data_IF_837952921663
#
_entry.id   IF_837952921663
#
_cell.length_a   1.000
_cell.length_b   1.000
_cell.length_c   1.000
_cell.angle_alpha   90.00
_cell.angle_beta   90.00
_cell.angle_gamma   90.00
#
_symmetry.space_group_name_H-M   'P 1'
#
loop_
_entity.id
_entity.type
_entity.pdbx_description
1 polymer ?
#
# COMPACT_ATOMS: atom_id res chain seq x y z
N UNK A 1 -100.52 -13.90 -3.35
CA UNK A 1 -98.96 -14.24 -3.92
C UNK A 1 -97.81 -13.54 -4.79
N UNK A 2 -98.27 -13.26 -5.80
CA UNK A 2 -97.66 -12.18 -6.79
C UNK A 2 -97.12 -11.35 -6.09
N UNK A 3 -97.34 -10.58 -5.41
CA UNK A 3 -96.86 -9.34 -4.68
C UNK A 3 -95.77 -9.65 -3.51
N UNK A 4 -95.53 -10.69 -2.83
CA UNK A 4 -94.84 -11.23 -1.80
C UNK A 4 -93.95 -11.28 -2.96
N UNK A 5 -94.13 -12.05 -4.05
CA UNK A 5 -92.88 -12.58 -4.87
C UNK A 5 -92.22 -11.54 -5.46
N UNK A 6 -92.82 -10.10 -6.16
CA UNK A 6 -92.51 -9.27 -6.42
C UNK A 6 -91.49 -8.46 -5.74
N UNK A 7 -91.75 -8.68 -4.28
CA UNK A 7 -91.16 -7.94 -3.08
C UNK A 7 -89.73 -8.41 -2.74
N UNK A 8 -89.94 -9.60 -2.94
CA UNK A 8 -88.81 -10.83 -2.26
C UNK A 8 -87.89 -10.58 -3.49
N UNK A 9 -87.94 -10.71 -4.51
CA UNK A 9 -87.04 -10.05 -5.91
C UNK A 9 -86.31 -9.17 -5.82
N UNK A 10 -87.03 -7.56 -4.89
CA UNK A 10 -86.77 -6.85 -4.78
C UNK A 10 -85.52 -6.68 -4.15
N UNK A 11 -85.95 -7.48 -2.92
CA UNK A 11 -85.22 -7.50 -1.94
C UNK A 11 -83.65 -8.36 -2.31
N UNK A 12 -83.68 -9.59 -3.10
CA UNK A 12 -82.68 -9.83 -3.27
C UNK A 12 -81.90 -8.94 -4.19
N UNK A 13 -82.52 -8.27 -5.42
CA UNK A 13 -81.57 -7.12 -5.95
C UNK A 13 -81.04 -6.28 -5.43
N UNK A 14 -82.02 -5.45 -4.33
CA UNK A 14 -81.22 -4.56 -3.27
C UNK A 14 -80.21 -5.39 -2.88
N UNK A 15 -80.01 -6.53 -1.74
CA UNK A 15 -78.44 -7.32 -1.57
C UNK A 15 -77.52 -7.09 -2.52
N UNK A 16 -77.83 -7.75 -3.79
CA UNK A 16 -77.16 -8.30 -4.45
C UNK A 16 -76.05 -6.48 -4.96
N UNK A 17 -76.66 -5.73 -4.99
CA UNK A 17 -76.56 -4.45 -5.04
C UNK A 17 -75.31 -3.74 -4.23
N UNK A 18 -75.90 -4.08 -3.20
CA UNK A 18 -75.39 -3.42 -1.28
C UNK A 18 -73.68 -4.67 -1.55
N UNK A 19 -73.66 -5.65 -2.09
CA UNK A 19 -72.28 -6.75 -1.86
C UNK A 19 -71.78 -6.48 -3.26
N UNK A 20 -72.07 -5.85 -4.17
CA UNK A 20 -71.30 -5.59 -5.07
C UNK A 20 -70.78 -4.06 -4.96
N UNK A 21 -71.71 -3.23 -4.35
CA UNK A 21 -71.56 -2.22 -3.47
C UNK A 21 -69.59 -1.90 -2.68
N UNK A 22 -70.05 -3.03 -1.82
CA UNK A 22 -69.15 -3.40 -0.35
C UNK A 22 -68.38 -4.09 -1.06
N UNK A 23 -67.90 -4.90 -2.25
CA UNK A 23 -66.85 -5.03 -2.98
C UNK A 23 -66.12 -4.43 -3.57
N UNK A 24 -66.66 -3.46 -4.38
CA UNK A 24 -66.06 -2.55 -4.83
C UNK A 24 -65.44 -1.12 -3.90
N UNK A 25 -65.90 -0.90 -2.91
CA UNK A 25 -65.15 0.08 -1.76
C UNK A 25 -64.52 -1.13 -1.16
N UNK A 26 -64.07 -2.33 -0.76
CA UNK A 26 -62.87 -3.30 -0.58
C UNK A 26 -61.47 -2.72 -1.16
N UNK A 27 -62.31 -3.30 -2.40
CA UNK A 27 -61.13 -2.93 -3.68
C UNK A 27 -60.53 -1.38 -3.98
N UNK A 28 -61.77 -0.44 -3.82
CA UNK A 28 -60.67 0.85 -4.16
C UNK A 28 -59.99 1.04 -2.39
N UNK A 29 -60.19 0.48 -1.29
CA UNK A 29 -59.16 0.67 -0.12
C UNK A 29 -58.01 -0.41 -0.30
N UNK A 30 -58.29 -1.22 -0.97
CA UNK A 30 -57.12 -2.12 -1.22
C UNK A 30 -55.89 -1.20 -2.55
N UNK A 31 -56.40 -0.97 -3.33
CA UNK A 31 -55.58 0.04 -4.49
C UNK A 31 -55.31 1.68 -3.32
N UNK A 32 -56.15 1.79 -2.57
CA UNK A 32 -55.50 3.41 -1.55
C UNK A 32 -54.75 2.84 -1.13
N UNK A 33 -54.28 1.82 -0.06
CA UNK A 33 -53.28 1.01 0.59
C UNK A 33 -52.00 0.59 -0.04
N UNK A 34 -52.67 0.15 -1.23
CA UNK A 34 -51.05 -0.29 -1.92
C UNK A 34 -50.41 1.29 -2.78
N UNK A 35 -51.13 1.80 -2.80
CA UNK A 35 -50.47 3.18 -3.80
C UNK A 35 -49.98 3.99 -2.54
N UNK A 36 -50.61 4.03 -1.31
CA UNK A 36 -49.73 4.71 0.10
C UNK A 36 -48.56 3.87 0.43
N UNK A 37 -48.13 2.97 0.36
CA UNK A 37 -47.49 1.69 0.50
C UNK A 37 -45.77 2.28 -0.56
N UNK A 38 -46.45 2.15 -2.09
CA UNK A 38 -45.56 2.12 -3.35
C UNK A 38 -44.93 3.98 -3.01
N UNK A 39 -45.84 5.04 -2.72
CA UNK A 39 -45.06 6.10 -2.37
C UNK A 39 -44.25 6.29 -1.32
N UNK A 40 -44.51 5.78 -0.01
CA UNK A 40 -43.83 5.39 0.71
C UNK A 40 -42.56 4.65 0.54
N UNK A 41 -42.48 3.57 0.07
CA UNK A 41 -40.85 3.10 -0.58
C UNK A 41 -40.48 3.96 -1.71
N UNK A 42 -41.22 5.12 -2.24
CA UNK A 42 -40.62 5.81 -3.23
C UNK A 42 -39.82 7.26 -2.53
N UNK A 43 -40.72 7.33 -1.15
CA UNK A 43 -39.37 8.57 -0.67
C UNK A 43 -38.79 7.87 -0.09
N UNK A 44 -38.67 7.00 1.03
CA UNK A 44 -37.61 6.13 1.33
C UNK A 44 -36.26 6.06 0.17
N UNK A 45 -36.86 5.58 -1.26
CA UNK A 45 -35.22 4.99 -1.79
C UNK A 45 -34.75 6.74 -2.03
N UNK A 46 -35.83 7.45 -2.64
CA UNK A 46 -35.50 9.09 -2.91
C UNK A 46 -34.57 9.74 -1.40
N UNK A 47 -35.08 9.47 -0.40
CA UNK A 47 -34.11 9.79 1.36
C UNK A 47 -32.68 8.72 0.67
N UNK A 48 -32.92 7.67 0.63
CA UNK A 48 -31.68 6.84 0.65
C UNK A 48 -30.57 6.88 -0.50
N UNK A 49 -31.07 7.82 -1.83
CA UNK A 49 -30.39 7.72 -3.28
C UNK A 49 -30.01 9.61 -2.37
N UNK A 50 -30.57 10.76 -1.73
CA UNK A 50 -30.37 11.83 -1.19
C UNK A 50 -28.69 11.88 -0.04
N UNK A 51 -29.06 11.08 0.39
CA UNK A 51 -27.89 9.91 1.87
C UNK A 51 -27.28 9.99 1.22
N UNK A 52 -26.76 9.21 0.13
CA UNK A 52 -26.21 8.57 -0.75
C UNK A 52 -24.87 9.63 -1.50
N UNK A 53 -25.90 10.63 -1.85
CA UNK A 53 -24.85 11.86 -2.42
C UNK A 53 -24.56 12.44 -1.63
N UNK A 54 -25.24 13.20 -0.57
CA UNK A 54 -24.39 13.71 0.25
C UNK A 54 -23.34 13.37 1.50
N UNK A 55 -23.38 12.01 1.48
CA UNK A 55 -22.19 11.24 2.24
C UNK A 55 -21.06 11.48 0.86
N UNK A 56 -21.46 11.03 -0.78
CA UNK A 56 -20.41 11.25 -1.48
C UNK A 56 -19.41 12.53 -1.77
N UNK A 57 -20.33 13.81 -1.84
CA UNK A 57 -19.77 15.23 -1.45
C UNK A 57 -19.08 15.03 -0.53
N UNK A 58 -18.92 14.61 0.86
CA UNK A 58 -18.76 14.83 2.07
C UNK A 58 -17.15 14.32 1.67
N UNK A 59 -16.98 12.76 1.43
CA UNK A 59 -16.28 12.09 1.27
C UNK A 59 -14.97 12.54 -0.04
N UNK A 60 -15.77 13.13 -1.00
CA UNK A 60 -14.90 14.09 -2.43
C UNK A 60 -14.10 15.30 -1.64
N UNK A 61 -14.81 15.91 -0.78
CA UNK A 61 -14.15 17.05 0.00
C UNK A 61 -13.40 16.31 0.90
N UNK A 62 -13.45 15.71 1.93
CA UNK A 62 -11.96 15.25 2.51
C UNK A 62 -11.27 14.41 1.69
N UNK A 63 -11.14 13.88 0.56
CA UNK A 63 -10.22 13.55 -0.23
C UNK A 63 -9.85 14.97 -0.58
N UNK A 64 -10.24 15.46 -1.47
CA UNK A 64 -9.68 16.79 -2.02
C UNK A 64 -8.81 17.47 -1.00
N UNK A 65 -8.99 17.81 0.28
CA UNK A 65 -8.50 18.23 1.19
C UNK A 65 -7.18 17.99 1.74
N UNK A 66 -7.06 16.20 2.16
CA UNK A 66 -6.03 15.60 2.06
C UNK A 66 -4.62 15.51 0.75
N UNK A 67 -5.62 15.69 -0.23
CA UNK A 67 -4.68 15.72 -1.36
C UNK A 67 -4.17 16.59 -1.58
N UNK A 68 -5.25 17.95 -1.55
CA UNK A 68 -4.01 19.13 -1.31
C UNK A 68 -3.47 19.33 0.22
N UNK A 69 -3.54 19.17 1.21
CA UNK A 69 -2.85 19.07 2.17
C UNK A 69 -0.97 18.44 1.98
N UNK A 70 -1.26 17.09 1.62
CA UNK A 70 -0.14 16.00 0.68
C UNK A 70 0.40 17.12 0.15
N UNK A 71 -0.35 17.73 -1.31
CA UNK A 71 0.72 18.09 -2.08
C UNK A 71 1.27 19.23 -1.81
N UNK A 72 0.97 19.66 -1.04
CA UNK A 72 1.69 21.36 0.04
C UNK A 72 3.04 20.27 0.56
N UNK A 73 2.73 19.78 1.31
CA UNK A 73 3.86 19.30 2.07
C UNK A 73 5.14 18.39 1.29
N UNK A 74 4.56 18.05 -0.06
CA UNK A 74 5.54 17.42 -1.18
C UNK A 74 5.93 18.76 -1.77
N UNK A 75 5.37 19.10 -2.16
CA UNK A 75 6.26 20.72 -2.39
C UNK A 75 7.03 21.38 -2.03
N UNK A 76 6.99 21.26 -0.35
CA UNK A 76 7.33 21.84 0.56
C UNK A 76 9.03 20.93 0.64
N UNK A 77 8.68 19.68 0.94
CA UNK A 77 9.87 18.75 0.87
C UNK A 77 10.87 18.93 -0.28
N UNK A 78 9.88 19.10 -1.41
CA UNK A 78 10.97 19.23 -2.71
C UNK A 78 11.63 20.63 -2.80
N UNK A 79 11.09 21.37 -2.31
CA UNK A 79 11.83 22.89 -2.51
C UNK A 79 12.81 23.00 -0.87
N UNK A 80 12.70 22.11 -0.33
CA UNK A 80 14.12 22.02 0.78
C UNK A 80 15.12 21.11 0.13
N UNK A 81 14.82 19.67 -0.43
CA UNK A 81 15.65 19.23 -1.15
C UNK A 81 16.34 19.74 -2.24
N UNK A 82 15.80 20.99 -2.77
CA UNK A 82 16.58 21.42 -4.10
C UNK A 82 17.14 22.39 -3.75
N UNK A 83 16.67 23.20 -2.67
CA UNK A 83 17.81 23.77 -2.06
C UNK A 83 18.79 23.54 -1.20
N UNK A 84 18.68 22.14 -0.53
CA UNK A 84 20.16 21.64 -0.05
C UNK A 84 21.11 21.05 -0.70
N UNK A 85 20.60 20.60 -2.23
CA UNK A 85 21.74 20.04 -2.63
C UNK A 85 22.96 21.01 -3.32
N UNK A 86 23.01 22.01 -3.97
CA UNK A 86 23.83 23.00 -4.14
C UNK A 86 24.72 22.95 -2.97
N UNK A 87 23.85 23.10 -1.77
CA UNK A 87 25.09 23.78 -0.51
C UNK A 87 26.08 22.11 -0.28
N UNK A 88 25.16 21.16 -0.32
CA UNK A 88 25.67 19.59 -0.03
C UNK A 88 26.61 19.75 -1.14
N UNK A 89 26.74 19.81 -2.42
CA UNK A 89 27.44 20.05 -3.31
C UNK A 89 29.07 21.05 -3.21
N UNK A 90 28.58 22.11 -3.11
CA UNK A 90 29.66 23.13 -2.52
C UNK A 90 30.62 22.83 -1.12
N UNK A 91 30.11 21.94 -0.24
CA UNK A 91 30.46 21.67 0.86
C UNK A 91 31.55 20.10 0.51
N UNK A 92 31.01 19.44 -0.98
CA UNK A 92 31.72 18.43 -1.12
C UNK A 92 32.94 18.37 -2.44
N UNK A 93 33.19 19.29 -2.79
CA UNK A 93 34.28 20.06 -3.38
C UNK A 93 35.24 20.80 -2.36
N UNK A 94 34.69 21.45 -1.62
CA UNK A 94 35.54 21.99 -0.16
C UNK A 94 36.28 21.01 0.17
N UNK A 95 35.57 19.50 0.82
CA UNK A 95 36.14 19.03 1.01
C UNK A 95 37.25 18.04 0.38
N UNK A 96 36.98 18.27 -1.06
CA UNK A 96 37.58 17.49 -1.60
C UNK A 96 39.53 18.43 -1.84
N UNK A 97 39.36 19.60 -1.43
CA UNK A 97 40.53 20.33 -1.57
C UNK A 97 41.39 19.74 0.10
N UNK A 98 40.75 19.86 1.29
CA UNK A 98 41.61 18.95 2.20
C UNK A 98 41.57 17.83 2.20
N UNK A 99 41.43 16.75 1.07
CA UNK A 99 42.26 15.38 0.83
C UNK A 99 43.75 15.53 0.82
N UNK A 100 44.16 16.55 0.43
CA UNK A 100 45.34 16.31 0.49
C UNK A 100 46.92 17.31 1.82
N UNK A 101 45.60 17.78 2.89
CA UNK A 101 46.04 17.96 3.91
C UNK A 101 45.48 17.64 5.35
N UNK A 102 44.61 16.89 5.19
CA UNK A 102 43.84 15.94 5.95
C UNK A 102 43.10 14.75 5.65
N UNK A 103 43.67 14.03 4.78
CA UNK A 103 42.83 13.26 4.58
C UNK A 103 42.36 12.06 4.95
N UNK A 104 42.16 12.08 6.24
CA UNK A 104 40.87 10.92 7.35
C UNK A 104 40.24 11.98 8.15
N UNK A 105 39.93 13.13 7.98
CA UNK A 105 39.14 14.24 8.25
C UNK A 105 38.19 14.54 7.48
N UNK A 106 38.96 14.67 5.57
CA UNK A 106 38.17 14.65 4.24
C UNK A 106 37.46 14.05 4.49
N UNK A 107 37.86 12.33 4.42
CA UNK A 107 37.06 11.09 4.28
C UNK A 107 36.08 11.05 5.15
N UNK A 108 35.97 11.30 6.47
CA UNK A 108 34.72 11.14 7.27
C UNK A 108 33.86 12.55 6.99
N UNK A 109 34.41 13.65 6.59
CA UNK A 109 33.24 14.39 6.26
C UNK A 109 32.86 14.01 4.97
N UNK A 110 33.60 14.07 4.00
CA UNK A 110 32.47 13.04 2.89
C UNK A 110 31.45 12.19 2.80
N UNK A 111 32.07 11.45 3.65
CA UNK A 111 30.66 10.50 3.97
C UNK A 111 29.50 10.98 4.90
N UNK A 112 29.37 12.03 5.47
CA UNK A 112 28.59 12.39 6.23
C UNK A 112 27.67 13.32 4.91
N UNK A 113 28.36 14.13 4.07
CA UNK A 113 27.71 14.91 3.21
C UNK A 113 26.98 14.14 1.98
N UNK A 114 27.71 12.98 1.71
CA UNK A 114 26.97 11.63 1.29
C UNK A 114 25.76 11.15 1.69
N UNK A 115 25.80 11.06 3.07
CA UNK A 115 24.50 10.44 3.66
C UNK A 115 23.58 11.19 3.59
N UNK A 116 23.76 12.53 3.75
CA UNK A 116 23.02 13.70 4.07
C UNK A 116 22.59 13.83 2.41
N UNK A 117 23.14 13.97 1.44
CA UNK A 117 22.59 13.78 0.00
C UNK A 117 21.45 12.48 0.15
N UNK A 118 21.65 11.21 0.59
CA UNK A 118 21.03 9.71 0.36
C UNK A 118 20.04 10.16 1.18
N UNK A 119 19.74 10.51 2.51
CA UNK A 119 18.63 11.43 3.26
C UNK A 119 17.27 12.29 2.48
N UNK A 120 18.30 13.28 2.07
CA UNK A 120 17.22 14.64 1.21
C UNK A 120 16.89 13.23 0.07
N UNK A 121 17.26 12.30 -0.95
CA UNK A 121 16.31 11.80 -2.12
C UNK A 121 15.78 10.83 -1.81
N UNK A 122 15.77 9.90 -0.44
CA UNK A 122 14.96 9.45 0.66
C UNK A 122 13.67 10.20 1.09
N UNK A 123 13.85 11.27 1.42
CA UNK A 123 12.98 11.90 1.48
C UNK A 123 12.59 12.18 0.92
N UNK A 124 12.72 13.25 -0.10
CA UNK A 124 12.08 13.38 -1.32
C UNK A 124 10.76 12.08 -2.11
N UNK A 125 11.46 11.11 -2.35
CA UNK A 125 10.95 9.61 -2.51
C UNK A 125 10.22 9.07 -2.08
N UNK A 126 10.07 9.30 -0.79
CA UNK A 126 9.15 8.69 0.11
C UNK A 126 7.94 10.26 0.30
N UNK A 127 8.26 11.29 0.04
CA UNK A 127 6.80 12.36 -0.48
C UNK A 127 5.96 11.60 -2.06
N UNK A 128 6.76 11.74 -2.26
CA UNK A 128 6.75 11.08 -4.07
C UNK A 128 5.55 9.81 -4.08
N UNK A 129 6.05 8.87 -3.29
CA UNK A 129 5.54 7.75 -3.19
C UNK A 129 4.60 7.69 -2.32
N UNK A 130 3.76 8.39 -0.75
CA UNK A 130 3.07 8.61 -0.62
C UNK A 130 1.84 9.39 -1.20
N UNK A 131 2.09 10.33 -2.24
CA UNK A 131 1.33 11.04 -2.97
C UNK A 131 1.10 10.68 -4.09
N UNK A 132 1.61 9.69 -4.96
CA UNK A 132 1.37 9.32 -6.22
C UNK A 132 0.18 8.27 -5.62
N UNK A 133 -1.44 8.56 -5.51
CA UNK A 133 -2.15 7.48 -5.10
C UNK A 133 -2.68 6.87 -6.72
N UNK A 134 -2.58 7.17 -7.80
CA UNK A 134 -2.61 6.62 -8.74
C UNK A 134 -1.59 5.59 -9.54
N UNK A 135 -0.22 5.71 -9.71
CA UNK A 135 0.91 4.79 -9.97
C UNK A 135 0.75 3.90 -10.05
N UNK A 136 0.26 3.15 -11.33
CA UNK A 136 -0.03 1.72 -11.26
C UNK A 136 1.55 1.91 -11.96
N UNK A 137 2.33 0.20 -11.44
CA UNK A 137 3.59 0.54 -12.08
C UNK A 137 3.54 -0.70 -13.21
N UNK A 138 3.64 -0.66 -14.39
CA UNK A 138 4.05 -1.48 -15.48
C UNK A 138 4.09 -2.80 -15.30
N UNK A 139 3.53 -4.05 -15.43
CA UNK A 139 3.73 -5.33 -15.06
C UNK A 139 4.62 -5.74 -16.30
N UNK A 140 5.56 -6.32 -16.35
CA UNK A 140 6.78 -6.89 -17.23
C UNK A 140 6.78 -8.44 -17.17
N UNK A 141 6.63 -9.52 -18.36
CA UNK A 141 6.85 -10.92 -17.77
C UNK A 141 8.50 -11.67 -17.58
N UNK A 142 8.77 -12.21 -16.95
CA UNK A 142 10.23 -11.94 -16.82
C UNK A 142 10.35 -13.46 -15.85
N UNK A 143 11.60 -14.28 -16.08
CA UNK A 143 12.35 -15.30 -15.51
C UNK A 143 12.70 -15.13 -14.45
N UNK A 144 12.16 -15.71 -13.04
CA UNK A 144 13.02 -15.64 -11.27
C UNK A 144 13.67 -15.24 -11.27
N UNK A 145 14.74 -17.05 -11.51
CA UNK A 145 16.26 -17.14 -11.56
C UNK A 145 17.08 -16.38 -12.37
N UNK A 146 16.95 -15.76 -13.10
CA UNK A 146 17.89 -14.80 -13.82
C UNK A 146 18.00 -13.71 -13.25
N UNK A 147 16.46 -13.26 -13.10
CA UNK A 147 16.21 -11.76 -12.13
C UNK A 147 17.01 -11.96 -11.14
N UNK A 148 16.67 -12.68 -10.30
CA UNK A 148 17.11 -13.07 -8.76
C UNK A 148 18.69 -13.06 -8.79
N UNK A 149 19.48 -14.11 -9.67
CA UNK A 149 20.65 -14.15 -9.88
C UNK A 149 21.23 -12.52 -10.38
N UNK A 150 20.91 -12.09 -11.47
CA UNK A 150 21.29 -10.07 -11.65
C UNK A 150 21.47 -9.46 -10.24
N UNK A 151 20.27 -9.92 -9.13
CA UNK A 151 20.33 -8.73 -8.43
C UNK A 151 21.15 -9.41 -7.19
N UNK A 152 21.70 -10.46 -7.17
CA UNK A 152 22.61 -11.28 -6.22
C UNK A 152 23.58 -10.94 -6.39
N UNK A 153 24.15 -10.75 -7.58
CA UNK A 153 25.64 -10.14 -8.06
C UNK A 153 25.93 -9.03 -8.07
N UNK A 154 25.01 -8.18 -8.11
CA UNK A 154 25.10 -6.59 -7.34
C UNK A 154 25.30 -6.73 -5.90
N UNK A 155 24.98 -7.30 -5.63
CA UNK A 155 25.51 -7.54 -3.72
C UNK A 155 26.52 -8.44 -3.25
N UNK A 156 27.51 -8.99 -3.96
CA UNK A 156 28.25 -9.72 -3.89
C UNK A 156 29.81 -8.87 -3.48
N UNK A 157 29.85 -7.70 -3.92
CA UNK A 157 30.59 -7.29 -3.74
C UNK A 157 30.40 -6.49 -2.36
N UNK A 158 29.11 -6.12 -1.44
CA UNK A 158 28.72 -5.37 -0.68
C UNK A 158 28.96 -6.89 0.88
N UNK A 159 29.31 -8.20 0.31
CA UNK A 159 29.11 -9.54 1.12
C UNK A 159 30.44 -9.60 1.76
N UNK A 160 30.61 -9.45 2.88
CA UNK A 160 31.45 -9.67 4.03
C UNK A 160 32.52 -10.94 3.48
N UNK A 161 33.81 -10.94 3.42
CA UNK A 161 34.72 -12.53 3.32
C UNK A 161 34.18 -13.64 4.55
N UNK A 162 33.73 -14.26 4.02
CA UNK A 162 33.24 -15.96 5.08
C UNK A 162 31.71 -15.82 5.32
N UNK A 163 31.17 -14.76 4.64
CA UNK A 163 29.46 -14.64 5.06
C UNK A 163 29.03 -15.78 3.41
N UNK A 164 28.30 -16.88 3.74
CA UNK A 164 28.26 -17.75 2.50
C UNK A 164 26.52 -16.99 2.20
N UNK A 165 26.50 -17.02 0.69
CA UNK A 165 25.19 -16.71 0.11
C UNK A 165 25.04 -17.23 -0.91
N UNK A 166 23.12 -17.79 -0.52
CA UNK A 166 22.70 -19.09 -1.21
C UNK A 166 21.17 -18.92 -2.27
N UNK A 167 20.80 -19.06 -3.31
CA UNK A 167 19.86 -19.09 -3.37
C UNK A 167 18.47 -20.43 -3.76
N UNK A 168 17.72 -19.70 -3.59
CA UNK A 168 16.27 -21.19 -3.75
C UNK A 168 15.85 -20.49 -4.82
N UNK A 169 15.84 -20.79 -6.27
CA UNK A 169 14.70 -20.03 -6.51
C UNK A 169 14.53 -20.92 -7.84
N UNK A 170 13.13 -20.62 -8.05
CA UNK A 170 12.93 -22.28 -9.26
C UNK A 170 12.56 -21.39 -10.38
N UNK A 171 13.35 -22.19 -12.07
CA UNK A 171 12.66 -21.17 -12.98
C UNK A 171 11.64 -21.50 -13.34
N UNK A 172 11.00 -20.41 -13.26
CA UNK A 172 9.35 -19.86 -13.29
C UNK A 172 9.49 -18.69 -13.84
N UNK A 173 8.04 -18.01 -15.03
CA UNK A 173 7.86 -16.71 -14.97
C UNK A 173 6.99 -16.06 -14.25
N UNK A 174 7.16 -15.29 -13.79
CA UNK A 174 5.76 -14.27 -13.04
C UNK A 174 5.65 -12.33 -13.61
N UNK A 175 4.36 -11.86 -13.68
CA UNK A 175 4.05 -11.16 -14.02
C UNK A 175 4.41 -9.60 -12.99
N UNK A 176 5.47 -8.97 -12.91
CA UNK A 176 5.04 -8.23 -11.96
C UNK A 176 6.01 -6.81 -12.68
N UNK A 177 6.00 -5.71 -11.86
CA UNK A 177 7.18 -4.78 -12.49
C UNK A 177 8.40 -5.08 -11.56
N UNK A 178 9.53 -5.41 -12.75
CA UNK A 178 10.87 -5.85 -12.31
C UNK A 178 11.73 -4.79 -11.58
N UNK A 179 11.59 -3.62 -12.41
CA UNK A 179 12.28 -2.22 -11.24
C UNK A 179 11.93 -2.36 -9.96
N UNK A 180 10.76 -1.80 -9.60
CA UNK A 180 10.81 -1.84 -8.09
C UNK A 180 10.78 -3.00 -7.55
N UNK A 181 10.45 -4.33 -8.02
CA UNK A 181 10.42 -5.39 -7.43
C UNK A 181 12.29 -5.65 -6.80
N UNK A 182 13.71 -5.14 -8.04
CA UNK A 182 14.84 -5.01 -7.94
C UNK A 182 15.44 -4.45 -6.94
N UNK A 183 14.30 -2.96 -6.72
CA UNK A 183 15.04 -2.15 -5.45
C UNK A 183 14.78 -2.40 -4.30
N UNK A 184 13.43 -3.04 -4.24
CA UNK A 184 12.95 -4.00 -2.43
C UNK A 184 13.83 -5.21 -2.41
N UNK A 185 14.52 -5.90 -3.24
CA UNK A 185 15.36 -6.90 -3.18
C UNK A 185 16.80 -6.27 -2.90
N UNK A 186 17.41 -5.37 -3.82
CA UNK A 186 18.44 -4.95 -3.53
C UNK A 186 18.29 -4.76 -1.89
N UNK A 187 17.72 -3.32 -1.20
CA UNK A 187 17.39 -3.14 -0.41
C UNK A 187 17.73 -4.18 0.81
N UNK A 188 16.79 -5.15 0.83
CA UNK A 188 16.87 -6.04 2.07
C UNK A 188 18.17 -7.13 1.62
N UNK A 189 18.75 -7.21 0.42
CA UNK A 189 20.13 -7.92 0.54
C UNK A 189 21.32 -7.04 0.79
N UNK A 190 21.17 -5.64 0.97
CA UNK A 190 22.67 -4.93 1.43
C UNK A 190 22.39 -4.73 3.24
N UNK A 191 20.92 -4.60 3.44
CA UNK A 191 20.66 -4.50 4.51
C UNK A 191 21.47 -6.01 5.21
N UNK A 192 21.21 -6.92 4.83
CA UNK A 192 21.22 -8.30 5.55
C UNK A 192 23.36 -8.22 5.23
N UNK A 193 23.62 -8.12 3.92
CA UNK A 193 25.39 -7.71 3.67
C UNK A 193 25.51 -6.88 5.25
N UNK A 194 25.20 -6.13 5.42
CA UNK A 194 25.92 -5.41 6.31
C UNK A 194 25.93 -5.44 8.08
N UNK A 195 24.84 -6.12 8.24
CA UNK A 195 24.40 -6.38 9.54
C UNK A 195 24.97 -8.35 9.79
N UNK A 196 25.37 -9.01 8.42
CA UNK A 196 25.88 -10.63 8.55
C UNK A 196 27.10 -9.83 8.42
N UNK A 197 27.76 -10.58 9.90
CA UNK A 197 29.36 -10.42 9.97
C UNK A 197 29.63 -12.19 9.57
N UNK A 198 29.19 -12.80 9.74
CA UNK A 198 29.11 -14.39 9.55
C UNK A 198 28.29 -15.15 9.30
N UNK A 199 28.15 -16.53 8.63
CA UNK A 199 26.73 -17.34 8.56
C UNK A 199 26.71 -16.97 7.18
N UNK A 200 25.26 -17.47 7.22
CA UNK A 200 24.86 -16.66 5.08
C UNK A 200 23.70 -16.01 5.42
N UNK A 201 23.90 -15.24 3.89
CA UNK A 201 22.19 -14.67 3.72
C UNK A 201 21.65 -15.49 2.60
N UNK A 202 20.70 -15.80 2.64
CA UNK A 202 19.48 -16.58 1.50
C UNK A 202 18.39 -15.78 0.79
N UNK A 203 18.33 -15.85 -0.43
CA UNK A 203 17.55 -15.42 -1.08
C UNK A 203 16.29 -16.72 -1.50
N UNK A 204 15.52 -16.87 -1.03
CA UNK A 204 14.04 -17.52 -1.50
C UNK A 204 13.23 -17.48 -2.48
N UNK A 205 12.31 -17.87 -3.04
CA UNK A 205 11.17 -17.81 -4.01
C UNK A 205 10.71 -18.72 -3.55
N UNK A 206 9.14 -18.49 -3.50
CA UNK A 206 8.11 -19.53 -3.00
C UNK A 206 6.58 -19.12 -3.87
N UNK A 207 6.06 -19.80 -4.77
CA UNK A 207 4.58 -19.47 -5.18
C UNK A 207 3.39 -19.87 -4.20
N UNK A 208 2.64 -19.47 -3.68
CA UNK A 208 1.79 -18.93 -2.93
C UNK A 208 0.49 -19.47 -3.90
N UNK A 209 -0.60 -20.54 -4.33
CA UNK A 209 -1.65 -20.56 -5.05
C UNK A 209 -0.96 -19.80 -6.80
N UNK A 210 -2.44 -19.68 -7.22
CA UNK A 210 -2.07 -19.35 -9.02
C UNK A 210 -1.70 -17.60 -8.62
N UNK A 211 -2.07 -16.94 -7.85
CA UNK A 211 -1.92 -15.55 -7.99
C UNK A 211 -1.18 -14.44 -7.00
N UNK A 212 -0.28 -15.18 -5.89
CA UNK A 212 0.49 -14.69 -5.02
C UNK A 212 2.02 -15.74 -5.47
N UNK A 213 3.22 -14.71 -4.68
CA UNK A 213 4.79 -15.22 -4.62
C UNK A 213 5.08 -14.54 -3.50
N UNK A 214 6.17 -15.41 -2.52
CA UNK A 214 7.07 -14.57 -1.82
C UNK A 214 8.11 -14.76 -2.29
N UNK A 215 8.90 -13.78 -2.03
CA UNK A 215 10.57 -13.69 -2.13
C UNK A 215 11.29 -13.01 -0.82
N UNK A 216 11.90 -13.92 0.03
CA UNK A 216 12.15 -14.14 1.11
C UNK A 216 13.96 -14.14 1.45
N UNK A 217 14.18 -13.21 2.16
CA UNK A 217 15.70 -12.80 2.28
C UNK A 217 15.73 -13.31 3.89
N UNK A 218 16.54 -14.18 4.02
CA UNK A 218 16.82 -14.23 5.78
C UNK A 218 18.48 -14.06 5.80
N UNK A 219 18.84 -13.92 6.90
CA UNK A 219 20.17 -13.55 6.94
C UNK A 219 20.64 -14.34 8.56
N UNK A 220 21.90 -13.93 8.80
CA UNK A 220 22.16 -14.30 11.12
C UNK A 220 22.63 -13.43 11.13
N UNK A 221 22.63 -12.18 10.93
CA UNK A 221 23.01 -11.04 11.77
C UNK A 221 22.58 -11.06 12.96
N UNK A 222 22.34 -9.53 13.92
CA UNK A 222 21.97 -9.74 15.29
C UNK A 222 20.58 -10.01 15.36
N UNK A 223 19.59 -10.04 14.12
CA UNK A 223 18.25 -9.99 14.43
C UNK A 223 17.69 -8.61 14.92
N UNK A 224 16.14 -8.38 14.98
CA UNK A 224 15.71 -7.16 15.13
C UNK A 224 15.09 -7.21 16.38
N UNK A 225 15.04 -6.89 17.69
CA UNK A 225 14.20 -7.31 18.42
C UNK A 225 12.52 -7.12 18.59
N UNK A 226 11.68 -8.14 19.47
CA UNK A 226 10.30 -7.80 18.74
C UNK A 226 9.46 -6.49 18.86
N UNK A 227 9.70 -5.72 20.03
CA UNK A 227 9.40 -4.22 20.07
C UNK A 227 9.80 -3.09 18.76
N UNK A 228 10.82 -3.78 18.12
CA UNK A 228 10.72 -2.61 17.05
C UNK A 228 10.44 -2.97 15.65
N UNK A 229 10.34 -4.24 15.26
CA UNK A 229 9.62 -5.34 14.13
C UNK A 229 8.41 -4.47 13.47
N UNK A 230 7.45 -4.09 13.78
CA UNK A 230 6.58 -2.87 13.23
C UNK A 230 6.88 -1.61 13.04
N UNK A 231 7.96 -1.17 13.96
CA UNK A 231 8.54 0.54 14.12
C UNK A 231 9.49 0.32 12.78
N UNK A 232 10.20 -0.65 12.94
CA UNK A 232 11.43 -0.50 11.69
C UNK A 232 10.49 -0.23 10.21
N UNK A 233 9.17 -0.34 9.57
CA UNK A 233 8.66 0.07 8.71
C UNK A 233 8.16 1.38 8.28
N UNK A 234 7.92 2.15 10.16
CA UNK A 234 7.43 3.19 9.63
C UNK A 234 9.16 4.16 9.71
N UNK A 235 8.64 5.08 8.79
CA UNK A 235 9.47 6.86 9.02
C UNK A 235 10.36 7.13 9.90
N UNK A 236 11.87 7.34 10.06
CA UNK A 236 12.22 7.69 11.01
C UNK A 236 11.99 7.94 12.51
N UNK A 237 11.75 6.15 12.61
CA UNK A 237 11.69 5.53 13.64
C UNK A 237 12.97 5.07 14.28
N UNK A 238 14.45 4.96 13.91
CA UNK A 238 15.70 4.62 14.69
C UNK A 238 16.88 5.63 13.57
N UNK A 239 16.12 6.80 13.84
CA UNK A 239 17.83 7.59 13.28
C UNK A 239 18.50 7.64 14.63
N UNK A 240 19.75 6.70 14.60
CA UNK A 240 20.88 7.61 15.70
C UNK A 240 22.17 8.22 15.29
N UNK A 241 22.62 8.53 13.89
CA UNK A 241 23.39 9.08 13.44
C UNK A 241 23.12 8.69 11.45
N UNK A 242 23.14 9.35 11.07
CA UNK A 242 22.96 9.78 9.48
C UNK A 242 24.07 8.51 8.93
N UNK A 243 25.17 8.72 9.55
CA UNK A 243 26.11 7.65 8.98
C UNK A 243 25.87 6.59 9.40
N UNK A 244 25.36 6.19 10.25
CA UNK A 244 24.81 4.46 10.09
C UNK A 244 23.40 4.10 9.36
N UNK A 245 22.95 4.85 8.58
CA UNK A 245 21.58 4.68 7.89
C UNK A 245 20.41 5.89 8.32
N UNK A 246 19.47 5.94 7.26
CA UNK A 246 18.79 7.05 7.97
C UNK A 246 17.48 6.47 8.24
N UNK A 247 17.37 5.57 8.07
CA UNK A 247 16.27 5.16 8.72
C UNK A 247 14.72 5.10 7.50
N UNK A 248 14.95 5.36 6.43
CA UNK A 248 13.97 5.78 5.19
C UNK A 248 13.64 4.14 4.62
N UNK A 249 14.63 3.49 4.40
CA UNK A 249 14.57 2.59 3.06
C UNK A 249 13.85 1.61 3.66
N UNK A 250 13.34 0.99 4.58
CA UNK A 250 12.54 -0.26 4.78
C UNK A 250 11.19 0.26 4.65
N UNK A 251 10.46 2.09 5.32
CA UNK A 251 10.04 2.24 4.88
C UNK A 251 9.52 2.65 3.37
N UNK A 252 10.44 2.81 2.67
CA UNK A 252 10.30 3.08 1.03
C UNK A 252 10.21 1.80 0.74
N UNK A 253 10.65 0.62 1.24
CA UNK A 253 10.08 -1.10 0.16
C UNK A 253 9.13 -1.32 0.56
N UNK A 254 8.68 -1.02 1.73
CA UNK A 254 7.23 -1.42 2.50
C UNK A 254 5.78 -0.28 1.49
N UNK A 255 6.55 1.12 1.14
CA UNK A 255 5.35 1.71 0.29
C UNK A 255 5.59 1.28 -0.92
N UNK A 256 6.99 0.49 -1.72
CA UNK A 256 6.94 0.25 -2.99
C UNK A 256 5.78 -1.06 -3.37
N UNK A 257 6.13 -1.83 -2.20
CA UNK A 257 5.26 -3.18 -1.80
C UNK A 257 4.12 -3.20 -2.07
N UNK A 258 3.30 -1.82 -1.13
CA UNK A 258 1.91 -2.09 -1.41
C UNK A 258 1.44 -1.38 -2.62
N UNK A 259 1.90 0.04 -3.21
CA UNK A 259 1.63 0.15 -4.46
C UNK A 259 2.10 -1.06 -5.71
N UNK A 260 2.72 -2.06 -5.43
CA UNK A 260 2.95 -3.13 -5.98
C UNK A 260 1.66 -4.64 -5.52
N UNK A 261 0.31 -4.20 -5.22
CA UNK A 261 -0.58 -5.11 -4.58
C UNK A 261 0.18 -6.18 -3.66
N UNK A 262 1.42 -5.34 -2.75
CA UNK A 262 1.79 -6.88 -2.16
C UNK A 262 2.11 -5.92 -0.77
N UNK A 263 2.66 -6.87 0.05
CA UNK A 263 3.21 -6.96 1.55
C UNK A 263 4.61 -7.08 1.74
N UNK A 264 5.13 -5.87 2.43
CA UNK A 264 6.62 -6.58 3.36
C UNK A 264 6.32 -6.52 4.45
N UNK A 265 6.96 -7.95 5.45
CA UNK A 265 7.08 -8.25 6.53
C UNK A 265 8.56 -8.72 7.18
N UNK A 266 8.78 -8.71 8.35
CA UNK A 266 9.66 -9.57 9.05
C UNK A 266 8.71 -10.97 9.82
N UNK A 267 9.30 -11.77 9.50
CA UNK A 267 8.87 -13.51 10.20
C UNK A 267 9.26 -12.90 11.92
N UNK A 268 8.53 -12.90 12.30
CA UNK A 268 8.88 -12.87 14.39
C UNK A 268 9.27 -14.10 14.40
N UNK A 269 9.06 -15.48 14.08
CA UNK A 269 9.47 -16.55 14.54
C UNK A 269 10.61 -17.11 14.27
N UNK A 270 11.44 -16.20 13.42
CA UNK A 270 13.02 -16.45 12.73
C UNK A 270 13.63 -16.18 14.13
N UNK A 271 14.68 -16.45 14.96
CA UNK A 271 15.64 -15.93 15.90
C UNK A 271 16.98 -16.29 15.78
N UNK A 272 17.24 -16.67 14.70
CA UNK A 272 18.82 -16.97 14.08
C UNK A 272 19.40 -16.00 13.32
N UNK A 273 18.45 -14.41 13.36
CA UNK A 273 19.02 -13.44 12.07
C UNK A 273 17.84 -12.34 12.13
N UNK A 274 17.83 -11.83 11.02
CA UNK A 274 16.44 -11.57 10.34
C UNK A 274 16.00 -12.36 9.40
N UNK A 275 14.60 -12.47 9.00
CA UNK A 275 14.06 -12.90 7.55
C UNK A 275 12.53 -12.12 7.15
N UNK A 276 13.05 -11.12 6.08
CA UNK A 276 12.01 -10.19 5.88
C UNK A 276 11.21 -11.14 4.57
N UNK A 277 10.13 -11.03 4.50
CA UNK A 277 9.03 -11.50 3.82
C UNK A 277 8.35 -10.71 2.65
N UNK A 278 8.78 -10.15 1.56
CA UNK A 278 7.70 -9.76 0.59
C UNK A 278 7.05 -11.06 -0.11
N UNK A 279 5.67 -10.51 0.03
CA UNK A 279 4.34 -10.72 -0.92
C UNK A 279 3.60 -10.03 -1.89
N UNK A 280 3.50 -10.74 -3.25
CA UNK A 280 3.51 -10.31 -4.41
C UNK A 280 2.07 -10.82 -5.01
N UNK A 281 1.10 -9.67 -5.35
CA UNK A 281 0.30 -10.53 -6.40
C UNK A 281 1.01 -10.56 -7.98
N UNK A 282 0.77 -11.87 -8.50
CA UNK A 282 1.70 -11.80 -9.86
C UNK A 282 0.60 -12.20 -11.26
#
# INVERSE_FOLDING_TARGET
>A
DALQQKYDSSLQTIQEKEDRLSAKQYIIAGLCTLAAILIAALAFLAFLVMRFILLNRKLKKIIQTITEHSEQQTGFIQSISAQMEPTLDEMSKSVAGLQTMAPGQAKAIQARVDALKQFGDHIQELSLLENSLLETYEAQSFNVSSFCEKVMEQVKEDVRPGVEVTTDIPKIEIKTNAEQLQRILLHLLKNAAIYTTSGKIKLEFKKKGAHLCQFIVTDNGPGIPAEKQVAIFKPFTEIKDLADGDGLGLPICSLIASKMNGTLSIDPEYKKGSRFILVLQV
#
